data_IF_136951658562
#
_entry.id   IF_136951658562
#
_cell.length_a   1.000
_cell.length_b   1.000
_cell.length_c   1.000
_cell.angle_alpha   90.00
_cell.angle_beta   90.00
_cell.angle_gamma   90.00
#
_symmetry.space_group_name_H-M   'P 1'
#
loop_
_entity.id
_entity.type
_entity.pdbx_description
1 polymer ?
#
# COMPACT_ATOMS: atom_id res chain seq x y z
N UNK A 1 -20.93 42.05 -14.49
CA UNK A 1 -21.26 40.48 -14.26
C UNK A 1 -19.61 39.69 -14.43
N UNK A 2 -18.93 40.21 -13.39
CA UNK A 2 -17.31 39.74 -13.50
C UNK A 2 -17.16 39.32 -11.69
N UNK A 3 -17.86 39.29 -11.04
CA UNK A 3 -17.58 38.65 -9.90
C UNK A 3 -18.34 37.77 -9.54
N UNK A 4 -18.83 37.21 -9.57
CA UNK A 4 -19.72 35.33 -8.80
C UNK A 4 -18.90 34.64 -10.18
N UNK A 5 -18.07 34.60 -11.00
CA UNK A 5 -17.30 33.81 -10.95
C UNK A 5 -15.75 32.98 -10.61
N UNK A 6 -15.52 33.85 -9.60
CA UNK A 6 -14.49 33.78 -8.59
C UNK A 6 -15.01 32.77 -7.65
N UNK A 7 -16.01 33.04 -7.30
CA UNK A 7 -16.48 32.21 -5.95
C UNK A 7 -16.49 30.88 -6.39
N UNK A 8 -16.80 30.14 -7.54
CA UNK A 8 -16.88 29.28 -7.73
C UNK A 8 -15.36 28.28 -7.73
N UNK A 9 -14.37 29.11 -7.77
CA UNK A 9 -12.78 28.52 -8.41
C UNK A 9 -12.28 28.05 -6.88
N UNK A 10 -13.10 29.06 -5.65
CA UNK A 10 -12.32 28.69 -4.51
C UNK A 10 -13.11 27.55 -3.34
N UNK A 11 -14.20 27.12 -3.77
CA UNK A 11 -14.99 26.21 -3.10
C UNK A 11 -14.37 24.88 -3.84
N UNK A 12 -13.39 24.42 -5.01
CA UNK A 12 -12.90 23.28 -5.32
C UNK A 12 -11.81 22.82 -4.88
N UNK A 13 -11.33 23.62 -3.95
CA UNK A 13 -10.01 23.52 -3.78
C UNK A 13 -9.96 22.53 -1.98
N UNK A 14 -11.08 22.69 -1.67
CA UNK A 14 -11.40 22.40 0.06
C UNK A 14 -11.81 20.29 0.33
N UNK A 15 -11.76 19.93 -0.57
CA UNK A 15 -12.05 18.22 -0.97
C UNK A 15 -10.81 17.66 -0.89
N UNK A 16 -9.80 17.81 -0.80
CA UNK A 16 -8.38 17.17 -1.06
C UNK A 16 -7.58 16.73 -0.11
N UNK A 17 -7.68 17.19 0.92
CA UNK A 17 -7.02 17.76 2.28
C UNK A 17 -7.19 16.52 3.59
N UNK A 18 -8.05 15.28 3.47
CA UNK A 18 -8.11 14.68 4.44
C UNK A 18 -7.62 13.15 3.81
N UNK A 19 -7.24 13.06 4.21
CA UNK A 19 -6.18 11.83 4.43
C UNK A 19 -5.29 11.63 5.74
N UNK A 20 -6.54 12.07 6.83
CA UNK A 20 -5.97 11.47 8.19
C UNK A 20 -5.78 10.16 8.03
N UNK A 21 -4.16 10.14 8.37
CA UNK A 21 -3.81 8.93 8.81
C UNK A 21 -2.65 9.04 9.95
N UNK A 22 -2.94 8.86 10.93
CA UNK A 22 -2.57 8.68 12.13
C UNK A 22 -1.08 7.85 11.92
N UNK A 23 -0.64 7.48 12.92
CA UNK A 23 0.27 6.43 13.04
C UNK A 23 -0.62 5.16 13.15
N UNK A 24 -0.98 5.28 11.77
CA UNK A 24 -1.79 3.32 11.26
C UNK A 24 -1.47 2.26 12.41
N UNK A 25 -2.58 2.12 13.84
CA UNK A 25 -1.38 1.15 14.55
C UNK A 25 -1.60 -0.87 13.33
N UNK A 26 -0.15 -0.75 13.10
CA UNK A 26 -0.42 -1.78 12.52
C UNK A 26 -0.33 -3.33 13.13
N UNK A 27 -1.43 -3.30 13.43
CA UNK A 27 -2.32 -4.36 14.31
C UNK A 27 -2.41 -5.77 13.20
N UNK A 28 -3.30 -4.89 12.26
CA UNK A 28 -4.33 -6.23 12.01
C UNK A 28 -3.96 -6.55 10.27
N UNK A 29 -2.97 -6.75 9.54
CA UNK A 29 -2.48 -6.61 8.53
C UNK A 29 -3.62 -7.73 7.56
N UNK A 30 -3.81 -8.57 7.63
CA UNK A 30 -4.87 -9.91 7.03
C UNK A 30 -6.23 -8.71 6.73
N UNK A 31 -6.91 -8.15 7.70
CA UNK A 31 -7.97 -7.06 7.81
C UNK A 31 -7.77 -5.79 6.83
N UNK A 32 -6.82 -5.32 7.30
CA UNK A 32 -6.18 -4.22 6.11
C UNK A 32 -5.97 -4.42 5.00
N UNK A 33 -5.57 -5.80 4.21
CA UNK A 33 -5.30 -6.26 3.38
C UNK A 33 -7.09 -6.31 2.78
N UNK A 34 -7.63 -7.10 3.34
CA UNK A 34 -8.72 -7.76 2.41
C UNK A 34 -9.92 -6.55 2.35
N UNK A 35 -9.59 -5.21 3.07
CA UNK A 35 -10.59 -4.04 3.18
C UNK A 35 -9.60 -3.26 1.97
N UNK A 36 -8.24 -3.19 1.86
CA UNK A 36 -7.86 -2.56 0.69
C UNK A 36 -8.08 -2.87 -0.61
N UNK A 37 -8.16 -4.42 -0.64
CA UNK A 37 -8.51 -5.09 -1.60
C UNK A 37 -9.91 -5.20 -2.29
N UNK A 38 -11.13 -5.13 -0.78
CA UNK A 38 -12.55 -4.89 -1.03
C UNK A 38 -12.72 -3.89 -2.03
N UNK A 39 -11.92 -2.61 -1.54
CA UNK A 39 -11.99 -1.26 -1.96
C UNK A 39 -11.40 -0.58 -3.48
N UNK A 40 -10.95 -1.96 -4.15
CA UNK A 40 -10.21 -1.92 -5.52
C UNK A 40 -8.63 -1.20 -5.20
N UNK A 41 -8.25 -1.31 -3.64
CA UNK A 41 -6.70 -1.19 -3.86
C UNK A 41 -5.78 -2.66 -4.30
N UNK A 42 -5.24 -2.63 -5.21
CA UNK A 42 -4.40 -3.72 -5.13
C UNK A 42 -2.99 -3.67 -5.11
N UNK A 43 -2.01 -2.98 -3.91
CA UNK A 43 -1.35 -2.69 -3.66
C UNK A 43 -0.52 -3.53 -2.89
N UNK A 44 0.89 -3.21 -3.36
CA UNK A 44 1.47 -4.72 -2.18
C UNK A 44 2.41 -3.85 -1.11
N UNK A 45 2.28 -3.74 -0.09
CA UNK A 45 3.23 -2.97 1.03
C UNK A 45 4.40 -3.40 1.05
N UNK A 46 5.55 -2.47 1.53
CA UNK A 46 7.33 -2.43 1.56
C UNK A 46 7.63 -1.78 2.68
N UNK A 47 9.01 -2.04 3.00
CA UNK A 47 9.95 -1.58 3.76
C UNK A 47 10.99 -0.38 3.35
N UNK A 48 11.06 0.66 3.21
CA UNK A 48 12.47 1.38 2.53
C UNK A 48 13.05 1.72 3.20
N UNK A 49 14.34 0.97 2.79
CA UNK A 49 15.99 0.97 3.33
C UNK A 49 16.21 2.09 2.47
N UNK A 50 17.77 2.21 2.75
CA UNK A 50 18.48 3.31 2.24
C UNK A 50 18.93 2.87 1.11
N UNK A 51 19.21 1.64 0.33
CA UNK A 51 19.75 1.31 -0.75
C UNK A 51 18.58 0.29 -0.94
N UNK A 52 17.27 -0.10 -0.50
CA UNK A 52 16.54 -0.99 -1.41
C UNK A 52 14.84 -0.63 -0.74
N UNK A 53 14.00 -1.55 -1.57
CA UNK A 53 12.55 -1.14 -0.50
C UNK A 53 12.21 -2.99 -0.69
N UNK A 54 12.19 -3.55 0.78
CA UNK A 54 11.98 -4.59 1.03
C UNK A 54 10.55 -4.83 0.64
N UNK A 55 10.35 -6.35 0.44
CA UNK A 55 8.91 -6.83 -0.36
C UNK A 55 8.88 -8.15 0.69
N UNK A 56 8.22 -7.74 2.01
CA UNK A 56 8.37 -9.43 2.57
C UNK A 56 6.98 -10.29 2.30
N UNK A 57 7.62 -11.24 2.41
CA UNK A 57 6.14 -12.63 2.31
C UNK A 57 6.11 -12.66 0.44
N UNK A 58 7.20 -11.92 0.02
CA UNK A 58 7.14 -12.66 -1.55
C UNK A 58 8.20 -13.66 -1.93
N UNK A 59 8.00 -14.66 -2.63
CA UNK A 59 8.96 -15.19 -2.99
C UNK A 59 10.46 -14.55 -4.08
N UNK A 60 11.60 -14.66 -4.32
CA UNK A 60 12.45 -13.87 -5.21
C UNK A 60 11.46 -13.41 -6.60
N UNK A 61 11.26 -14.34 -7.12
CA UNK A 61 11.04 -14.92 -8.46
C UNK A 61 9.79 -14.23 -8.99
N UNK A 62 9.18 -14.18 -7.64
CA UNK A 62 7.59 -13.15 -7.97
C UNK A 62 8.02 -11.50 -7.74
N UNK A 63 8.74 -11.38 -6.69
CA UNK A 63 9.26 -9.78 -6.59
C UNK A 63 9.59 -8.78 -7.98
N UNK A 64 10.08 -9.49 -9.17
CA UNK A 64 10.31 -9.01 -10.01
C UNK A 64 9.20 -8.80 -11.10
N UNK A 65 8.37 -9.67 -10.87
CA UNK A 65 6.91 -9.55 -11.52
C UNK A 65 5.83 -8.24 -10.93
N UNK A 66 5.78 -8.29 -9.28
CA UNK A 66 5.58 -7.66 -8.30
C UNK A 66 5.69 -5.90 -9.28
N UNK A 67 7.42 -5.56 -8.47
CA UNK A 67 7.77 -4.36 -8.84
C UNK A 67 7.57 -3.64 -10.42
N UNK A 68 7.47 -4.84 -11.36
CA UNK A 68 6.94 -4.48 -12.68
C UNK A 68 5.41 -3.90 -13.11
N UNK A 69 4.64 -4.21 -12.04
CA UNK A 69 3.16 -4.05 -12.56
C UNK A 69 2.43 -3.84 -11.20
N UNK A 70 2.83 -3.49 -9.99
CA UNK A 70 1.73 -3.12 -8.86
C UNK A 70 2.62 -2.29 -8.23
N UNK A 71 1.63 -1.57 -7.86
CA UNK A 71 2.50 -0.33 -6.53
C UNK A 71 2.66 -1.30 -5.45
N UNK A 72 4.23 -0.50 -4.75
CA UNK A 72 4.69 -1.24 -3.34
C UNK A 72 4.97 0.40 -2.48
N UNK A 73 3.50 0.25 -2.10
CA UNK A 73 3.37 1.28 -1.05
C UNK A 73 4.57 0.88 0.24
N UNK A 74 5.51 2.26 0.66
CA UNK A 74 6.35 1.91 1.35
C UNK A 74 5.51 1.92 3.34
N UNK A 75 5.74 1.57 4.28
CA UNK A 75 5.08 1.35 5.38
C UNK A 75 5.95 2.61 6.59
N UNK A 76 7.11 2.70 6.28
CA UNK A 76 7.47 3.70 6.94
C UNK A 76 8.17 5.12 6.25
N UNK A 77 7.50 6.01 6.44
CA UNK A 77 6.99 7.42 6.36
C UNK A 77 8.15 8.19 6.58
N UNK A 78 9.51 7.62 7.33
CA UNK A 78 10.81 8.85 8.05
C UNK A 78 11.53 8.41 7.38
N UNK A 79 11.77 7.51 6.37
CA UNK A 79 13.45 6.62 5.99
C UNK A 79 13.99 7.82 5.99
N UNK A 80 14.00 8.75 5.27
CA UNK A 80 14.95 10.26 4.95
C UNK A 80 15.48 10.73 5.71
N UNK A 81 14.53 11.17 7.12
CA UNK A 81 14.81 12.32 7.79
C UNK A 81 15.27 12.23 9.33
N UNK A 82 15.05 10.87 10.21
CA UNK A 82 16.12 10.49 11.51
C UNK A 82 16.02 9.20 11.81
N UNK A 83 17.07 8.62 12.44
CA UNK A 83 17.35 7.00 12.61
C UNK A 83 16.28 6.17 11.70
N UNK A 84 17.32 5.82 10.86
CA UNK A 84 16.89 4.52 9.62
C UNK A 84 16.68 3.85 10.57
N UNK A 85 15.38 2.64 9.57
CA UNK A 85 14.65 1.98 10.52
C UNK A 85 15.22 0.69 10.83
N UNK A 86 16.21 0.47 10.52
CA UNK A 86 17.65 -0.49 10.80
C UNK A 86 18.17 -0.14 12.07
N UNK A 87 18.21 1.25 12.35
CA UNK A 87 18.45 1.09 13.79
C UNK A 87 17.62 0.97 14.82
N UNK A 88 16.24 0.98 14.50
CA UNK A 88 15.60 0.05 15.07
C UNK A 88 14.96 -0.97 15.15
N UNK A 89 15.73 -2.07 15.09
CA UNK A 89 15.56 -3.28 15.66
C UNK A 89 14.13 -3.93 15.49
N UNK A 90 13.36 -3.56 16.90
CA UNK A 90 11.95 -3.98 17.30
C UNK A 90 11.11 -3.37 16.24
N UNK A 91 11.52 -1.93 15.92
CA UNK A 91 10.22 -1.29 15.32
C UNK A 91 10.18 -1.77 13.49
N UNK A 92 11.72 -2.51 13.25
CA UNK A 92 11.80 -3.27 11.63
C UNK A 92 11.29 -4.85 11.73
N UNK A 93 11.09 -5.55 12.80
CA UNK A 93 10.41 -6.74 12.85
C UNK A 93 8.64 -6.94 12.54
N UNK A 94 8.45 -5.76 13.51
CA UNK A 94 7.31 -5.42 12.98
C UNK A 94 6.79 -4.77 12.28
N UNK A 95 7.38 -3.96 11.18
CA UNK A 95 7.05 -3.96 10.16
C UNK A 95 7.12 -5.09 9.15
N UNK A 96 8.10 -6.00 9.08
CA UNK A 96 8.26 -6.89 8.28
C UNK A 96 7.19 -8.01 8.60
N UNK A 97 7.05 -8.25 9.71
CA UNK A 97 5.79 -9.15 10.29
C UNK A 97 4.51 -8.35 9.53
N UNK A 98 4.36 -7.27 9.67
CA UNK A 98 3.23 -6.70 9.19
C UNK A 98 2.76 -6.52 7.66
N UNK A 99 3.79 -6.53 7.02
CA UNK A 99 4.24 -6.30 5.62
C UNK A 99 4.01 -7.72 5.25
N UNK A 100 4.53 -9.43 5.56
CA UNK A 100 4.79 -10.14 5.22
C UNK A 100 2.88 -10.93 5.16
N UNK A 101 2.53 -10.91 6.24
CA UNK A 101 1.03 -11.22 6.18
C UNK A 101 -0.40 -10.16 5.74
N UNK A 102 0.31 -8.58 4.96
CA UNK A 102 -0.49 -8.26 4.22
C UNK A 102 0.07 -8.71 2.73
N UNK A 103 1.22 -8.61 2.24
CA UNK A 103 1.09 -8.92 0.79
C UNK A 103 0.84 -10.47 0.72
N UNK A 104 0.89 -11.36 1.25
CA UNK A 104 0.40 -13.31 1.29
C UNK A 104 -0.92 -12.62 1.77
N UNK A 105 -1.67 -12.02 1.90
CA UNK A 105 -3.45 -11.78 1.52
C UNK A 105 -3.75 -11.24 -0.18
N UNK A 106 -3.04 -10.05 0.24
CA UNK A 106 -2.88 -9.37 -0.87
C UNK A 106 -2.73 -10.59 -2.38
N UNK A 107 -1.59 -11.07 -2.60
CA UNK A 107 -0.86 -11.91 -3.41
C UNK A 107 -2.15 -13.56 -4.02
N UNK A 108 -2.54 -13.47 -2.50
CA UNK A 108 -3.77 -14.82 -2.92
C UNK A 108 -5.33 -14.07 -3.33
N UNK A 109 -5.24 -13.41 -2.98
CA UNK A 109 -6.36 -12.17 -3.20
C UNK A 109 -6.69 -12.16 -4.89
N UNK A 110 -4.91 -11.72 -5.05
CA UNK A 110 -5.33 -11.32 -6.64
C UNK A 110 -5.37 -12.41 -7.56
N UNK A 111 -4.86 -13.54 -6.94
CA UNK A 111 -4.59 -15.02 -7.52
C UNK A 111 -5.41 -15.10 -8.04
N UNK A 112 -6.71 -15.51 -7.16
CA UNK A 112 -8.39 -15.99 -6.95
C UNK A 112 -9.21 -15.01 -7.83
N UNK A 113 -8.61 -13.46 -8.05
CA UNK A 113 -9.64 -13.06 -8.93
C UNK A 113 -9.13 -13.09 -10.10
N UNK A 114 -7.85 -13.57 -10.77
CA UNK A 114 -7.44 -13.82 -11.84
C UNK A 114 -7.96 -15.28 -12.23
N UNK A 115 -8.06 -16.10 -11.24
CA UNK A 115 -8.65 -17.34 -11.66
C UNK A 115 -10.11 -17.25 -12.41
N UNK A 116 -10.96 -16.25 -10.94
CA UNK A 116 -12.04 -16.16 -11.19
C UNK A 116 -12.64 -15.34 -12.27
N UNK A 117 -11.69 -14.66 -13.27
CA UNK A 117 -11.82 -13.78 -14.39
C UNK A 117 -11.66 -15.01 -15.52
N UNK A 118 -10.25 -15.68 -15.63
CA UNK A 118 -9.91 -16.82 -16.41
C UNK A 118 -11.18 -17.67 -16.63
N UNK A 119 -12.00 -18.06 -15.66
CA UNK A 119 -12.89 -19.06 -15.64
C UNK A 119 -14.55 -18.32 -16.58
N UNK A 120 -14.62 -17.08 -16.01
CA UNK A 120 -15.34 -16.64 -16.41
C UNK A 120 -15.70 -16.15 -18.11
N UNK A 121 -14.31 -15.93 -18.61
CA UNK A 121 -14.37 -15.83 -20.41
C UNK A 121 -14.06 -17.56 -21.31
N UNK A 122 -14.54 -18.44 -20.52
CA UNK A 122 -14.50 -19.50 -20.95
C UNK A 122 -15.78 -20.47 -21.02
N UNK A 123 -16.83 -19.50 -20.86
CA UNK A 123 -18.06 -20.02 -21.27
C UNK A 123 -18.67 -18.50 -22.22
#
# INVERSE_FOLDING_TARGET
MLKLLHFTLLSCLLILNASVCGDDDLTSPVIDAKQAFHNGIKEYVGIQLADELLLPGIKENRQAEIRKKYIIRPLNRRWRTLDNVEQEPRRLYQLKRYANRYNLTIDKLLRAEKLKQQRRYRY
#
